data_IF_170273182466
#
_entry.id   IF_170273182466
#
_cell.length_a   1.000
_cell.length_b   1.000
_cell.length_c   1.000
_cell.angle_alpha   90.00
_cell.angle_beta   90.00
_cell.angle_gamma   90.00
#
_symmetry.space_group_name_H-M   'P 1'
#
loop_
_entity.id
_entity.type
_entity.pdbx_description
1 polymer ?
#
# COMPACT_ATOMS: atom_id res chain seq x y z
N UNK A 1 25.36 -13.17 -11.59
CA UNK A 1 24.71 -13.74 -11.22
C UNK A 1 23.21 -13.26 -10.54
N UNK A 2 22.36 -13.12 -11.78
CA UNK A 2 21.15 -12.36 -11.88
C UNK A 2 19.86 -13.34 -11.97
N UNK A 3 19.98 -14.24 -12.88
CA UNK A 3 19.16 -15.24 -13.75
C UNK A 3 18.23 -15.88 -12.81
N UNK A 4 19.46 -17.14 -12.16
CA UNK A 4 18.76 -18.22 -11.49
C UNK A 4 18.36 -17.93 -9.88
N UNK A 5 17.71 -16.97 -9.65
CA UNK A 5 17.05 -16.39 -8.40
C UNK A 5 15.20 -16.11 -8.91
N UNK A 6 14.85 -16.62 -9.87
CA UNK A 6 13.53 -16.98 -10.48
C UNK A 6 13.70 -18.35 -10.11
N UNK A 7 13.32 -18.86 -9.26
CA UNK A 7 12.70 -19.94 -8.63
C UNK A 7 11.13 -20.77 -9.61
N UNK A 8 11.36 -22.30 -9.96
CA UNK A 8 10.47 -22.53 -10.68
C UNK A 8 9.15 -22.26 -10.58
N UNK A 9 8.51 -21.24 -10.37
CA UNK A 9 7.24 -20.41 -10.26
C UNK A 9 7.11 -19.00 -10.79
N UNK A 10 6.68 -18.97 -12.00
CA UNK A 10 6.33 -17.40 -12.63
C UNK A 10 5.44 -16.66 -11.85
N UNK A 11 5.26 -14.91 -11.15
CA UNK A 11 4.16 -14.53 -10.99
C UNK A 11 3.23 -15.02 -11.53
N UNK A 12 2.19 -14.40 -11.35
CA UNK A 12 0.77 -14.62 -12.27
C UNK A 12 1.06 -13.22 -12.92
N UNK A 13 0.34 -13.07 -14.35
CA UNK A 13 0.53 -12.11 -14.61
C UNK A 13 -0.89 -12.24 -16.03
N UNK A 14 -0.48 -11.35 -16.71
CA UNK A 14 -2.37 -11.52 -17.58
C UNK A 14 -2.04 -13.16 -18.35
N UNK A 15 -3.11 -13.82 -18.07
CA UNK A 15 -3.38 -15.26 -18.15
C UNK A 15 -4.25 -14.72 -19.40
N UNK A 16 -4.33 -15.88 -20.27
CA UNK A 16 -5.37 -15.73 -21.47
C UNK A 16 -6.55 -16.82 -20.74
N UNK A 17 -6.40 -17.77 -20.14
CA UNK A 17 -7.49 -18.70 -19.59
C UNK A 17 -8.49 -18.76 -18.47
N UNK A 18 -8.32 -17.17 -18.00
CA UNK A 18 -8.55 -16.51 -16.85
C UNK A 18 -8.44 -16.65 -15.78
N UNK A 19 -7.20 -17.54 -15.19
CA UNK A 19 -6.98 -18.24 -13.81
C UNK A 19 -6.49 -17.10 -13.17
N UNK A 20 -6.17 -16.16 -13.79
CA UNK A 20 -5.64 -14.70 -12.89
C UNK A 20 -6.54 -13.40 -12.99
N UNK A 21 -6.62 -12.94 -12.12
CA UNK A 21 -7.42 -11.30 -11.93
C UNK A 21 -6.15 -9.97 -11.95
N UNK A 22 -6.90 -8.94 -12.51
CA UNK A 22 -6.48 -8.12 -11.86
C UNK A 22 -6.82 -6.86 -10.48
N UNK A 23 -6.09 -6.72 -10.00
CA UNK A 23 -5.78 -6.22 -8.41
C UNK A 23 -7.45 -4.94 -8.54
N UNK A 24 -7.43 -4.09 -9.48
CA UNK A 24 -8.73 -3.19 -9.74
C UNK A 24 -10.30 -4.10 -9.77
N UNK A 25 -10.12 -4.99 -10.35
CA UNK A 25 -11.04 -5.94 -11.27
C UNK A 25 -11.77 -6.92 -9.81
N UNK A 26 -11.04 -6.96 -9.05
CA UNK A 26 -11.32 -7.79 -7.84
C UNK A 26 -12.61 -7.68 -7.45
N UNK A 27 -13.52 -8.95 -6.97
CA UNK A 27 -14.90 -8.69 -6.78
C UNK A 27 -15.66 -8.12 -7.31
N UNK A 28 -15.23 -7.66 -9.38
CA UNK A 28 -16.21 -7.46 -9.96
C UNK A 28 -17.18 -8.91 -10.54
N UNK A 29 -18.29 -8.08 -11.52
CA UNK A 29 -19.03 -9.50 -12.31
C UNK A 29 -17.82 -9.78 -12.87
N UNK A 30 -16.35 -9.43 -14.03
CA UNK A 30 -15.85 -10.38 -14.15
C UNK A 30 -14.38 -11.33 -13.72
N UNK A 31 -15.11 -11.20 -12.46
CA UNK A 31 -14.15 -11.89 -11.30
C UNK A 31 -14.15 -13.41 -11.43
N UNK A 32 -13.53 -14.10 -12.39
CA UNK A 32 -13.83 -15.49 -11.55
C UNK A 32 -12.87 -16.14 -11.19
N UNK A 33 -11.65 -15.64 -10.19
CA UNK A 33 -10.85 -15.83 -9.36
C UNK A 33 -11.45 -15.88 -8.42
N UNK A 34 -11.94 -14.47 -7.46
CA UNK A 34 -12.35 -14.73 -6.09
C UNK A 34 -13.97 -14.77 -6.60
N UNK A 35 -14.66 -15.41 -5.36
CA UNK A 35 -16.47 -14.99 -5.56
C UNK A 35 -16.62 -13.39 -5.01
N UNK A 36 -17.77 -12.97 -5.41
CA UNK A 36 -17.71 -11.38 -5.52
C UNK A 36 -17.98 -10.80 -4.19
N UNK A 37 -18.25 -11.96 -2.97
CA UNK A 37 -17.91 -11.35 -1.76
C UNK A 37 -16.81 -11.04 -1.15
N UNK A 38 -15.32 -11.39 -1.98
CA UNK A 38 -14.09 -11.29 -1.78
C UNK A 38 -13.98 -9.56 -0.80
N UNK A 39 -14.29 -8.83 -1.28
CA UNK A 39 -14.26 -7.90 -0.65
C UNK A 39 -14.86 -7.29 0.78
N UNK A 40 -16.26 -8.01 0.87
CA UNK A 40 -16.74 -8.35 2.32
C UNK A 40 -16.22 -8.66 2.90
N UNK A 41 -16.21 -10.15 2.56
CA UNK A 41 -15.06 -10.94 3.50
C UNK A 41 -13.59 -11.33 3.28
N UNK A 42 -12.72 -10.94 3.20
CA UNK A 42 -11.84 -11.05 2.62
C UNK A 42 -10.86 -12.13 3.42
N UNK A 43 -11.17 -12.58 5.02
CA UNK A 43 -10.51 -13.28 5.56
C UNK A 43 -11.03 -14.79 5.35
N UNK A 44 -12.06 -15.03 4.52
CA UNK A 44 -12.82 -16.03 4.17
C UNK A 44 -11.74 -17.00 2.58
N UNK A 45 -11.00 -15.81 2.55
CA UNK A 45 -10.04 -16.07 1.17
C UNK A 45 -8.56 -15.98 1.61
N UNK A 46 -8.28 -16.18 2.67
CA UNK A 46 -6.86 -16.00 3.17
C UNK A 46 -6.49 -14.99 3.30
N UNK A 47 -7.18 -13.97 3.26
CA UNK A 47 -6.64 -12.48 3.94
C UNK A 47 -5.35 -13.02 5.46
N UNK A 48 -4.79 -12.48 5.44
CA UNK A 48 -3.71 -12.16 6.52
C UNK A 48 -3.68 -10.88 7.57
N UNK A 49 -3.51 -9.87 6.62
CA UNK A 49 -3.17 -8.36 7.02
C UNK A 49 -4.04 -7.25 6.45
N UNK A 50 -4.90 -6.10 7.45
CA UNK A 50 -5.55 -5.16 6.71
C UNK A 50 -5.34 -4.08 5.79
N UNK A 51 -3.59 -4.26 5.74
CA UNK A 51 -2.79 -3.29 4.48
C UNK A 51 -3.60 -3.73 2.89
N UNK A 52 -3.36 -5.21 2.98
CA UNK A 52 -4.29 -5.99 1.44
C UNK A 52 -4.80 -5.49 1.62
N UNK A 53 -6.56 -5.85 2.61
CA UNK A 53 -7.38 -5.20 2.32
C UNK A 53 -7.99 -4.31 1.77
N UNK A 54 -6.91 -3.32 2.94
CA UNK A 54 -7.31 -1.38 2.20
C UNK A 54 -6.74 -1.31 1.06
N UNK A 55 -5.97 -1.72 0.27
CA UNK A 55 -5.17 -1.43 -1.24
C UNK A 55 -6.49 -2.52 -1.71
N UNK A 56 -6.91 -3.35 -1.57
CA UNK A 56 -8.01 -3.81 -2.94
C UNK A 56 -9.32 -3.08 -3.11
N UNK A 57 -9.53 -2.47 -1.50
CA UNK A 57 -10.74 -1.56 -1.50
C UNK A 57 -10.53 -0.35 -2.21
N UNK A 58 -9.14 0.24 -1.96
CA UNK A 58 -8.82 1.39 -2.66
C UNK A 58 -8.29 1.31 -4.53
N UNK A 59 -8.10 0.25 -4.76
CA UNK A 59 -8.15 -0.20 -6.04
C UNK A 59 -9.19 -0.72 -6.99
N UNK A 60 -10.22 -1.11 -6.32
CA UNK A 60 -12.03 -1.77 -6.91
C UNK A 60 -12.33 -0.80 -7.80
N UNK A 61 -12.11 -1.19 -8.84
CA UNK A 61 -12.74 -0.20 -10.10
C UNK A 61 -12.10 0.94 -10.82
N UNK A 62 -11.02 0.94 -10.27
CA UNK A 62 -10.02 2.22 -10.43
C UNK A 62 -8.33 1.59 -11.00
N UNK A 63 -7.96 1.45 -12.34
CA UNK A 63 -6.83 1.08 -12.88
C UNK A 63 -5.53 1.69 -12.21
N UNK A 64 -5.80 2.93 -12.03
CA UNK A 64 -4.79 4.11 -12.33
C UNK A 64 -4.17 3.89 -10.81
N UNK A 65 -5.15 3.54 -9.88
CA UNK A 65 -4.96 3.68 -8.52
C UNK A 65 -3.38 3.14 -8.08
N UNK A 66 -2.44 4.37 -7.24
CA UNK A 66 -1.26 3.95 -6.96
C UNK A 66 -1.23 3.18 -5.83
N UNK A 67 -1.03 1.77 -5.90
CA UNK A 67 -0.35 1.13 -4.91
C UNK A 67 0.80 0.83 -4.07
N UNK A 68 1.09 0.36 -2.89
CA UNK A 68 2.82 0.27 -2.01
C UNK A 68 2.53 -0.90 -2.67
N UNK A 69 3.24 -1.68 -2.95
CA UNK A 69 4.27 -2.98 -2.90
C UNK A 69 5.42 -3.05 -2.10
N UNK A 70 5.89 -4.42 -2.10
CA UNK A 70 6.74 -4.70 -1.10
C UNK A 70 6.87 -6.42 -1.76
N UNK A 71 8.20 -6.34 -1.67
CA UNK A 71 9.10 -7.79 -2.11
C UNK A 71 10.07 -8.41 -1.23
N UNK A 72 10.47 -9.83 -1.13
CA UNK A 72 11.47 -9.82 -0.56
C UNK A 72 12.08 -10.73 -1.35
N UNK A 73 13.83 -10.00 -1.75
CA UNK A 73 14.75 -10.14 -2.58
C UNK A 73 15.97 -10.46 -1.57
N UNK A 74 16.72 -11.57 -2.55
CA UNK A 74 18.11 -11.41 -1.82
C UNK A 74 18.98 -10.24 -1.68
N UNK A 75 20.28 -10.16 -0.43
CA UNK A 75 20.60 -9.02 -0.50
C UNK A 75 21.36 -8.67 -1.40
N UNK A 76 21.13 -7.05 -1.57
CA UNK A 76 21.94 -6.09 -2.95
C UNK A 76 20.89 -5.84 -4.05
N UNK A 77 19.92 -6.82 -4.24
CA UNK A 77 18.94 -6.66 -5.00
C UNK A 77 17.89 -5.31 -4.63
N UNK A 78 18.03 -4.59 -5.28
CA UNK A 78 17.57 -2.59 -5.19
C UNK A 78 16.33 -2.73 -6.34
N UNK A 79 16.04 -3.78 -7.16
CA UNK A 79 14.46 -3.44 -8.23
C UNK A 79 13.46 -4.45 -8.47
N UNK A 80 12.51 -4.06 -8.76
CA UNK A 80 11.44 -4.53 -8.91
C UNK A 80 10.68 -5.03 -10.29
N UNK A 81 11.20 -6.11 -11.30
CA UNK A 81 11.00 -6.29 -12.72
C UNK A 81 9.68 -6.84 -13.04
N UNK A 82 9.14 -6.19 -14.23
CA UNK A 82 8.21 -7.07 -14.75
C UNK A 82 8.36 -8.99 -14.57
N UNK A 83 6.92 -9.36 -14.03
CA UNK A 83 7.07 -10.62 -13.64
C UNK A 83 7.75 -11.02 -12.38
N UNK A 84 8.02 -10.42 -11.34
CA UNK A 84 8.49 -10.33 -10.07
C UNK A 84 7.13 -10.76 -8.90
N UNK A 85 7.26 -11.76 -8.04
CA UNK A 85 6.22 -11.42 -6.67
C UNK A 85 5.93 -10.60 -6.38
N UNK A 86 5.37 -9.86 -5.27
CA UNK A 86 4.94 -8.88 -4.88
C UNK A 86 3.56 -9.13 -4.16
N UNK A 87 3.82 -8.35 -2.76
CA UNK A 87 3.15 -8.36 -1.79
C UNK A 87 2.38 -6.87 -1.80
N UNK A 88 0.60 -6.57 -1.01
CA UNK A 88 0.57 -5.52 -0.62
C UNK A 88 0.68 -5.25 0.64
N UNK A 89 0.82 -6.12 1.52
CA UNK A 89 0.94 -6.65 2.97
C UNK A 89 2.89 -6.53 3.37
N UNK A 90 3.00 -5.21 4.05
CA UNK A 90 4.82 -5.68 4.12
C UNK A 90 5.00 -6.22 5.12
N UNK A 91 4.09 -6.32 6.24
CA UNK A 91 4.40 -7.41 7.01
C UNK A 91 4.48 -8.55 6.60
N UNK A 92 3.87 -9.57 5.46
CA UNK A 92 3.75 -10.45 5.22
C UNK A 92 4.88 -10.57 4.31
N UNK A 93 5.63 -10.03 3.23
CA UNK A 93 7.04 -9.59 2.83
C UNK A 93 7.70 -9.54 3.69
N UNK A 94 7.68 -9.18 4.81
CA UNK A 94 8.75 -9.52 6.37
C UNK A 94 8.88 -10.77 6.65
N UNK A 95 7.95 -11.70 6.56
CA UNK A 95 7.85 -13.00 7.04
C UNK A 95 8.27 -14.08 6.00
N UNK A 96 8.03 -13.46 4.68
CA UNK A 96 8.58 -14.32 3.49
C UNK A 96 9.73 -13.48 3.84
N UNK A 97 10.39 -12.83 4.24
CA UNK A 97 12.41 -12.76 4.05
C UNK A 97 12.82 -13.38 5.17
N UNK A 98 12.09 -13.34 5.87
CA UNK A 98 12.71 -14.11 7.09
C UNK A 98 12.53 -15.65 6.74
N UNK A 99 11.98 -16.04 5.99
CA UNK A 99 11.69 -17.22 6.22
C UNK A 99 13.12 -17.94 4.96
N UNK A 100 13.66 -16.50 4.12
CA UNK A 100 14.05 -17.18 2.89
C UNK A 100 15.59 -16.67 3.05
N UNK A 101 15.83 -15.61 4.44
CA UNK A 101 16.69 -15.11 4.80
C UNK A 101 17.16 -13.68 3.54
N UNK A 102 16.20 -13.50 2.98
CA UNK A 102 16.25 -12.04 2.38
C UNK A 102 16.12 -10.63 2.71
N UNK A 103 15.62 -9.64 1.61
CA UNK A 103 15.20 -8.71 2.62
C UNK A 103 14.00 -8.28 1.75
N UNK A 104 13.75 -6.76 2.03
CA UNK A 104 12.26 -6.04 1.51
C UNK A 104 12.81 -4.93 1.23
N UNK A 105 12.46 -5.46 -0.36
CA UNK A 105 12.53 -4.12 -0.63
C UNK A 105 11.05 -3.50 -1.30
N UNK A 106 10.37 -2.38 -1.97
CA UNK A 106 9.46 -1.39 -2.08
C UNK A 106 9.22 -0.53 -2.86
N UNK A 107 8.15 -0.28 -3.76
CA UNK A 107 7.66 0.65 -4.84
C UNK A 107 6.08 0.82 -4.68
N UNK A 108 5.91 1.73 -5.94
CA UNK A 108 4.73 2.18 -6.08
C UNK A 108 4.40 1.39 -7.53
N UNK A 109 3.18 0.96 -7.34
CA UNK A 109 2.61 0.40 -9.11
C UNK A 109 1.15 0.82 -8.97
N UNK A 110 0.86 0.63 -10.49
CA UNK A 110 -0.90 1.11 -10.60
C UNK A 110 -1.28 -0.40 -10.22
N UNK A 111 -2.58 -0.32 -10.18
CA UNK A 111 -3.48 -1.18 -9.71
C UNK A 111 -3.88 -2.53 -10.87
N UNK A 112 -3.68 -1.95 -12.09
CA UNK A 112 -3.61 -2.41 -13.27
C UNK A 112 -2.33 -3.38 -14.27
N UNK A 113 -1.36 -3.18 -12.99
CA UNK A 113 -0.01 -3.83 -12.98
C UNK A 113 0.10 -4.87 -12.54
N UNK A 114 -1.27 -5.17 -11.50
CA UNK A 114 -1.09 -6.16 -10.26
C UNK A 114 -2.12 -7.59 -10.55
N UNK A 115 -1.87 -8.17 -10.29
CA UNK A 115 -2.27 -9.65 -10.94
C UNK A 115 -2.40 -10.59 -9.70
N UNK A 116 -3.35 -11.59 -9.72
CA UNK A 116 -3.02 -12.71 -8.49
C UNK A 116 -3.80 -14.05 -9.05
N UNK A 117 -3.68 -14.89 -8.59
CA UNK A 117 -4.23 -16.32 -9.34
C UNK A 117 -5.05 -16.68 -7.86
N UNK A 118 -5.46 -15.96 -7.22
CA UNK A 118 -6.52 -16.45 -5.73
C UNK A 118 -5.65 -16.33 -4.54
N UNK A 119 -4.74 -15.60 -4.66
CA UNK A 119 -4.17 -15.42 -2.99
C UNK A 119 -4.17 -14.15 -3.04
N UNK A 120 -4.93 -13.54 -1.70
CA UNK A 120 -5.09 -12.09 -1.28
C UNK A 120 -3.12 -11.73 -1.05
N UNK A 121 -2.67 -12.34 -0.65
CA UNK A 121 -1.26 -11.64 -0.06
C UNK A 121 0.02 -11.71 -1.12
N UNK A 122 -0.49 -12.50 -2.33
CA UNK A 122 0.46 -12.52 -3.21
C UNK A 122 0.58 -12.57 -4.62
N UNK A 123 1.11 -11.63 -5.38
CA UNK A 123 0.53 -10.54 -6.65
C UNK A 123 1.92 -10.99 -7.58
N UNK A 124 1.43 -10.74 -8.65
CA UNK A 124 2.49 -10.33 -10.16
C UNK A 124 2.79 -9.32 -10.23
N UNK A 125 3.47 -8.46 -10.33
CA UNK A 125 4.17 -7.11 -11.16
C UNK A 125 4.36 -7.31 -12.23
N UNK A 126 3.24 -6.43 -13.49
CA UNK A 126 3.46 -6.82 -15.04
C UNK A 126 3.63 -5.53 -15.61
N UNK A 127 3.89 -4.37 -14.86
CA UNK A 127 4.01 -2.90 -15.57
C UNK A 127 5.13 -3.32 -16.34
N UNK A 128 4.86 -2.11 -17.15
CA UNK A 128 6.09 -2.05 -18.57
C UNK A 128 7.18 -1.48 -18.07
N UNK A 129 7.37 -1.20 -16.66
CA UNK A 129 8.95 -0.44 -16.54
C UNK A 129 9.58 -1.63 -15.40
N UNK A 130 11.03 -1.44 -14.88
CA UNK A 130 11.26 -1.79 -13.33
C UNK A 130 11.56 -0.51 -12.66
N UNK A 131 10.77 -0.99 -11.41
CA UNK A 131 10.88 -0.46 -10.20
C UNK A 131 12.06 -0.10 -9.46
N UNK A 132 12.73 0.68 -9.35
CA UNK A 132 13.62 1.08 -8.06
C UNK A 132 13.25 1.75 -6.93
N UNK A 133 14.14 1.27 -6.20
CA UNK A 133 14.22 1.77 -4.69
C UNK A 133 14.38 3.82 -4.53
N UNK A 134 15.76 3.25 -5.25
CA UNK A 134 15.67 5.24 -5.77
C UNK A 134 14.74 5.93 -6.84
N UNK A 135 14.04 5.11 -7.33
CA UNK A 135 13.35 6.10 -8.21
C UNK A 135 11.95 6.56 -7.45
N UNK A 136 11.76 6.22 -6.41
CA UNK A 136 11.20 6.53 -4.99
C UNK A 136 11.24 7.47 -4.73
N UNK A 137 12.48 7.71 -3.80
CA UNK A 137 13.13 8.30 -3.03
C UNK A 137 13.46 9.47 -3.50
N UNK A 138 14.01 9.63 -5.33
CA UNK A 138 13.95 10.92 -5.76
C UNK A 138 12.18 11.61 -6.13
N UNK A 139 11.55 10.76 -6.41
CA UNK A 139 10.04 11.48 -7.05
C UNK A 139 9.71 12.13 -5.70
N UNK A 140 9.79 11.56 -4.71
CA UNK A 140 9.40 11.90 -3.11
C UNK A 140 10.24 13.16 -2.60
N UNK A 141 11.75 13.47 -2.29
CA UNK A 141 12.73 14.16 -2.59
C UNK A 141 12.13 15.37 -3.52
N UNK A 142 11.56 15.07 -5.16
CA UNK A 142 10.82 16.57 -6.18
C UNK A 142 9.74 16.80 -5.19
N UNK A 143 8.74 15.94 -5.20
CA UNK A 143 7.44 16.41 -4.29
C UNK A 143 7.91 17.29 -2.95
N UNK A 144 8.58 16.31 -2.12
CA UNK A 144 8.80 17.72 -1.15
C UNK A 144 9.57 19.05 -1.43
N UNK A 145 10.95 18.60 -2.13
CA UNK A 145 11.14 20.19 -2.67
C UNK A 145 10.37 21.42 -3.33
N UNK A 146 9.24 20.73 -4.09
CA UNK A 146 8.33 21.63 -4.77
C UNK A 146 7.03 22.14 -3.74
N UNK A 147 6.93 21.34 -2.85
CA UNK A 147 6.17 22.24 -1.34
C UNK A 147 7.10 22.48 -0.52
N UNK A 148 6.94 24.27 -0.67
CA UNK A 148 7.63 24.69 0.32
C UNK A 148 7.36 24.20 1.61
N UNK A 149 8.27 24.15 2.31
CA UNK A 149 7.71 23.69 4.22
C UNK A 149 7.70 24.89 4.88
N UNK A 150 6.03 25.43 4.49
CA UNK A 150 5.85 26.43 5.31
C UNK A 150 5.33 26.19 6.52
N UNK A 151 5.86 25.00 7.49
CA UNK A 151 5.28 24.86 8.63
C UNK A 151 6.36 26.08 9.92
N UNK A 152 5.29 27.40 9.38
CA UNK A 152 5.47 28.49 10.73
C UNK A 152 4.88 29.30 10.12
N UNK A 153 3.45 29.26 9.81
CA UNK A 153 2.19 30.45 9.48
C UNK A 153 1.41 30.03 9.98
N UNK A 154 1.03 29.74 11.03
CA UNK A 154 -0.65 29.98 12.02
C UNK A 154 -0.26 30.03 13.04
N UNK A 155 0.08 31.35 13.22
CA UNK A 155 0.29 32.11 14.56
C UNK A 155 0.06 33.49 14.44
N UNK A 156 -0.59 34.41 13.95
CA UNK A 156 -1.55 35.39 13.54
C UNK A 156 -2.93 35.81 13.18
N UNK A 157 -3.90 36.31 14.27
CA UNK A 157 -4.81 36.32 13.82
C UNK A 157 -5.66 37.17 12.53
N UNK A 158 -6.37 36.01 11.80
CA UNK A 158 -7.71 36.78 10.85
C UNK A 158 -8.84 36.59 11.35
N UNK A 159 -9.23 38.03 12.08
CA UNK A 159 -10.77 38.44 12.74
C UNK A 159 -12.07 38.14 11.17
N UNK A 160 -12.64 37.04 11.55
CA UNK A 160 -13.82 36.57 10.22
C UNK A 160 -14.84 37.63 11.24
N UNK A 161 -15.42 38.45 10.40
CA UNK A 161 -17.07 38.78 10.76
C UNK A 161 -17.54 38.03 10.59
N UNK A 162 -18.41 38.03 11.51
CA UNK A 162 -20.24 36.89 11.74
C UNK A 162 -19.69 35.44 11.29
N UNK A 163 -19.79 34.50 12.49
CA UNK A 163 -20.32 33.73 13.39
C UNK A 163 -20.47 33.50 14.38
N UNK A 164 -21.17 33.64 15.18
CA UNK A 164 -21.03 33.52 16.40
C UNK A 164 -21.65 31.79 16.83
N UNK A 165 -20.20 31.50 17.92
CA UNK A 165 -20.76 29.89 17.75
C UNK A 165 -18.85 29.53 18.80
N UNK A 166 -19.91 29.00 20.03
CA UNK A 166 -18.81 29.08 21.30
C UNK A 166 -18.45 27.44 20.93
N UNK A 167 -16.90 27.48 20.92
CA UNK A 167 -16.23 26.09 21.25
C UNK A 167 -15.08 26.56 22.14
N UNK A 168 -15.68 26.20 23.62
CA UNK A 168 -14.50 26.72 24.41
C UNK A 168 -13.26 25.67 24.50
N UNK A 169 -12.06 26.18 24.60
CA UNK A 169 -10.42 25.29 23.78
C UNK A 169 -10.55 24.75 25.27
N UNK A 170 -9.63 23.27 25.09
CA UNK A 170 -9.30 22.18 26.11
C UNK A 170 -7.80 23.16 26.44
N UNK A 171 -8.14 23.76 27.85
CA UNK A 171 -7.20 24.19 28.26
C UNK A 171 -6.89 24.52 29.17
N UNK A 172 -7.94 24.21 30.08
CA UNK A 172 -8.43 24.72 31.91
C UNK A 172 -8.64 23.35 32.45
N UNK A 173 -8.18 22.25 31.98
CA UNK A 173 -8.71 20.71 32.51
C UNK A 173 -7.18 20.23 33.30
N UNK A 174 -6.33 20.92 34.02
CA UNK A 174 -4.95 20.79 34.53
C UNK A 174 -4.97 20.84 35.96
N UNK A 175 -6.08 22.11 36.20
CA UNK A 175 -5.62 22.92 37.30
C UNK A 175 -6.75 22.36 38.38
N UNK A 176 -7.47 21.80 38.52
CA UNK A 176 -8.46 21.28 39.33
C UNK A 176 -8.17 19.97 40.38
N UNK A 177 -6.88 19.14 40.44
CA UNK A 177 -6.65 18.13 40.94
C UNK A 177 -5.64 18.53 41.92
N UNK A 178 -5.08 19.74 42.72
CA UNK A 178 -4.61 19.93 43.91
C UNK A 178 -5.49 20.95 45.00
N UNK A 179 -5.65 19.90 46.46
CA UNK A 179 -5.95 20.89 47.49
C UNK A 179 -7.58 21.42 47.16
N UNK A 180 -8.86 20.91 47.95
CA UNK A 180 -8.52 21.20 49.81
C UNK A 180 -9.42 19.92 50.54
N UNK A 181 -8.68 19.09 51.57
CA UNK A 181 -8.61 18.47 52.46
C UNK A 181 -9.48 19.39 53.47
N UNK A 182 -10.61 19.38 54.31
CA UNK A 182 -10.47 19.48 55.54
C UNK A 182 -12.31 18.75 56.03
#
# INVERSE_FOLDING_TARGET
MAENYRLSHQAPGPEEDGTTIRLDQVGSATDEVFPKDVLDKPQNYGLQHATTANALNQAQGNPDTEVRIYRAVPKGITTINPGDWVSLSKEYAATEAQFEGSTIISATAQAQDLWSEGLLEEWGYHGTTVLSHEAMSNAREKVRSNFPSNRNQYRTGISVPGLAGEVASYQEAQEASSGISK
#
